data_IF_264418492509
#
_entry.id   IF_264418492509
#
_cell.length_a   1.000
_cell.length_b   1.000
_cell.length_c   1.000
_cell.angle_alpha   90.00
_cell.angle_beta   90.00
_cell.angle_gamma   90.00
#
_symmetry.space_group_name_H-M   'P 1'
#
loop_
_entity.id
_entity.type
_entity.pdbx_description
1 polymer ?
#
# COMPACT_ATOMS: atom_id res chain seq x y z
N UNK A 1 25.54 3.39 -12.65
CA UNK A 1 24.28 3.79 -13.21
C UNK A 1 23.78 4.07 -11.60
N UNK A 2 23.62 5.53 -11.25
CA UNK A 2 22.65 5.90 -9.83
C UNK A 2 21.23 6.54 -10.37
N UNK A 3 20.82 5.15 -10.07
CA UNK A 3 18.99 4.77 -10.44
C UNK A 3 18.51 6.36 -9.37
N UNK A 4 17.77 6.88 -9.66
CA UNK A 4 17.09 7.87 -9.25
C UNK A 4 16.47 7.13 -7.81
N UNK A 5 16.79 8.25 -6.47
CA UNK A 5 16.13 7.65 -5.50
C UNK A 5 14.45 7.52 -5.59
N UNK A 6 13.66 6.38 -5.32
CA UNK A 6 12.69 6.39 -4.45
C UNK A 6 12.18 7.97 -3.76
N UNK A 7 11.06 8.50 -4.18
CA UNK A 7 10.97 9.65 -2.99
C UNK A 7 9.08 9.33 -2.54
N UNK A 8 8.66 10.14 -1.56
CA UNK A 8 6.79 10.07 -1.44
C UNK A 8 7.12 11.81 -1.59
N UNK A 9 5.79 12.57 -2.12
CA UNK A 9 5.51 13.60 -2.68
C UNK A 9 4.42 13.88 -2.49
N UNK A 10 3.88 14.69 -2.62
CA UNK A 10 2.43 15.46 -2.69
C UNK A 10 2.30 15.43 -3.87
N UNK A 11 0.70 15.33 -4.29
CA UNK A 11 0.30 14.55 -5.71
C UNK A 11 0.46 15.69 -6.43
N UNK A 12 0.36 17.44 -6.21
CA UNK A 12 0.58 17.83 -6.78
C UNK A 12 1.97 18.87 -7.21
N UNK A 13 3.21 18.11 -6.53
CA UNK A 13 4.22 18.79 -6.53
C UNK A 13 5.04 17.67 -7.91
N UNK A 14 4.20 17.15 -8.59
CA UNK A 14 4.46 16.02 -9.90
C UNK A 14 5.04 14.57 -9.03
N UNK A 15 4.09 13.93 -10.01
CA UNK A 15 4.14 12.50 -9.07
C UNK A 15 4.47 11.61 -10.62
N UNK A 16 5.43 10.62 -10.73
CA UNK A 16 5.40 9.50 -11.80
C UNK A 16 3.75 7.95 -11.20
N UNK A 17 3.91 8.05 -9.91
CA UNK A 17 2.88 7.11 -10.02
C UNK A 17 1.97 7.34 -8.53
N UNK A 18 0.33 7.53 -8.76
CA UNK A 18 -0.06 7.94 -7.97
C UNK A 18 -0.59 6.81 -6.92
N UNK A 19 0.23 6.50 -5.65
CA UNK A 19 -0.10 5.63 -4.77
C UNK A 19 -1.20 5.40 -3.30
N UNK A 20 -1.64 6.56 -3.50
CA UNK A 20 -3.07 6.77 -2.40
C UNK A 20 -4.29 6.18 -3.02
N UNK A 21 -5.04 5.58 -1.88
CA UNK A 21 -6.34 5.08 -2.47
C UNK A 21 -7.15 6.19 -3.91
N UNK A 22 -7.76 4.87 -4.39
CA UNK A 22 -8.48 5.78 -5.40
C UNK A 22 -9.85 6.87 -4.84
N UNK A 23 -9.88 8.29 -5.54
CA UNK A 23 -10.18 9.76 -4.86
C UNK A 23 -9.79 10.57 -5.67
N UNK A 24 -10.81 11.20 -6.36
CA UNK A 24 -11.00 12.61 -7.41
C UNK A 24 -10.49 12.09 -8.92
N UNK A 25 -10.31 13.10 -9.50
CA UNK A 25 -9.67 12.86 -11.16
C UNK A 25 -8.20 12.26 -11.19
N UNK A 26 -7.24 12.62 -10.04
CA UNK A 26 -5.83 11.61 -9.85
C UNK A 26 -6.30 9.89 -9.62
N UNK A 27 -7.27 9.36 -9.39
CA UNK A 27 -7.86 7.91 -9.52
C UNK A 27 -8.00 7.56 -10.63
N UNK A 28 -7.89 8.16 -12.13
CA UNK A 28 -8.00 7.45 -13.65
C UNK A 28 -6.99 6.85 -13.78
N UNK A 29 -7.59 5.82 -14.16
CA UNK A 29 -6.03 4.74 -15.08
C UNK A 29 -5.10 6.11 -15.98
N UNK A 30 -3.83 4.91 -15.91
CA UNK A 30 -3.02 6.19 -17.20
C UNK A 30 -1.97 5.09 -17.20
N UNK A 31 -1.01 5.44 -18.25
CA UNK A 31 0.06 4.76 -18.29
C UNK A 31 0.97 4.40 -17.36
N UNK A 32 1.39 5.28 -16.12
CA UNK A 32 1.92 5.34 -15.13
C UNK A 32 1.17 4.64 -13.49
N UNK A 33 0.13 4.39 -13.91
CA UNK A 33 -1.01 3.66 -12.54
C UNK A 33 -2.19 3.35 -13.41
N UNK A 34 -2.02 2.07 -13.88
CA UNK A 34 -3.45 1.33 -14.98
C UNK A 34 -4.08 0.63 -14.09
N UNK A 35 -4.19 0.80 -12.69
CA UNK A 35 -5.00 0.54 -11.89
C UNK A 35 -4.62 0.90 -10.30
N UNK A 36 -5.66 2.16 -10.10
CA UNK A 36 -5.38 3.47 -9.51
C UNK A 36 -5.49 3.43 -8.06
N UNK A 37 -4.85 3.26 -6.58
CA UNK A 37 -5.19 2.79 -5.56
C UNK A 37 -5.01 1.10 -4.91
N UNK A 38 -3.92 0.78 -6.10
CA UNK A 38 -3.22 -0.69 -5.34
C UNK A 38 -2.67 -0.88 -4.73
N UNK A 39 -1.97 0.50 -4.33
CA UNK A 39 -0.88 0.66 -3.56
C UNK A 39 -1.56 1.45 -1.93
N UNK A 40 -2.69 1.68 -2.04
CA UNK A 40 -3.77 2.49 -1.13
C UNK A 40 -2.88 1.38 0.58
N UNK A 41 -3.23 2.42 1.05
CA UNK A 41 -3.35 1.65 3.16
C UNK A 41 -4.73 1.89 2.86
N UNK A 42 -5.00 0.22 3.26
CA UNK A 42 -6.59 0.03 3.89
C UNK A 42 -6.92 0.82 5.53
N UNK A 43 -5.58 0.65 6.00
CA UNK A 43 -5.87 1.29 7.38
C UNK A 43 -5.96 2.88 7.64
N UNK A 44 -6.42 3.14 8.77
CA UNK A 44 -7.24 4.45 9.27
C UNK A 44 -7.12 4.87 10.17
N UNK A 45 -5.98 6.36 10.77
CA UNK A 45 -6.02 6.46 11.65
C UNK A 45 -7.30 6.97 12.52
N UNK A 46 -7.69 6.21 13.51
CA UNK A 46 -9.25 6.48 14.13
C UNK A 46 -9.93 5.36 13.86
N UNK A 47 -9.14 3.82 13.15
CA UNK A 47 -10.06 3.03 12.37
C UNK A 47 -10.56 3.39 11.27
N UNK A 48 -10.80 1.92 10.58
CA UNK A 48 -11.75 1.85 9.55
C UNK A 48 -12.79 1.99 9.74
N UNK A 49 -14.10 2.78 9.10
CA UNK A 49 -15.05 2.94 9.01
C UNK A 49 -16.13 1.89 8.65
N UNK A 50 -15.31 0.99 7.35
CA UNK A 50 -15.61 0.23 6.25
C UNK A 50 -14.89 -1.03 6.28
N UNK A 51 -14.52 -1.75 7.22
CA UNK A 51 -13.54 -3.19 7.27
C UNK A 51 -14.25 -4.12 6.20
N UNK A 52 -15.25 -4.73 6.08
CA UNK A 52 -15.35 -5.51 5.72
C UNK A 52 -15.41 -4.66 3.83
N UNK A 53 -15.42 -3.34 3.67
CA UNK A 53 -15.14 -2.97 2.13
C UNK A 53 -13.65 -3.19 1.51
N UNK A 54 -12.79 -2.35 2.79
CA UNK A 54 -11.57 -2.48 2.92
C UNK A 54 -11.05 -4.06 2.72
N UNK A 55 -11.27 -5.50 3.49
CA UNK A 55 -11.20 -6.07 3.25
C UNK A 55 -11.31 -6.87 2.04
N UNK A 56 -12.70 -6.69 1.16
CA UNK A 56 -12.76 -7.00 -0.02
C UNK A 56 -11.66 -6.48 -1.09
N UNK A 57 -11.54 -5.28 -0.67
CA UNK A 57 -10.84 -4.40 -1.96
C UNK A 57 -9.17 -5.00 -1.97
N UNK A 58 -8.77 -4.83 -0.64
CA UNK A 58 -7.30 -5.17 -0.46
C UNK A 58 -6.69 -6.97 -0.05
N UNK A 59 -7.70 -7.30 0.66
CA UNK A 59 -7.13 -8.92 1.22
C UNK A 59 -7.54 -9.66 0.44
N UNK A 60 -8.86 -10.27 0.11
CA UNK A 60 -9.81 -11.37 -0.62
C UNK A 60 -9.12 -11.46 -1.95
N UNK A 61 -8.63 -10.75 -2.10
CA UNK A 61 -8.00 -11.26 -4.12
C UNK A 61 -6.76 -12.04 -3.81
N UNK A 62 -5.99 -11.53 -3.02
CA UNK A 62 -5.01 -12.86 -2.69
C UNK A 62 -4.74 -13.74 -1.20
N UNK A 63 -6.02 -13.72 -0.50
CA UNK A 63 -6.53 -14.05 0.43
C UNK A 63 -6.78 -15.32 0.44
N UNK A 64 -7.77 -15.33 -0.75
CA UNK A 64 -8.44 -16.51 -0.89
C UNK A 64 -8.22 -17.51 -1.38
N UNK A 65 -7.00 -17.33 -2.17
CA UNK A 65 -6.01 -18.32 -2.83
C UNK A 65 -5.29 -19.07 -1.40
N UNK A 66 -4.56 -19.02 -0.67
CA UNK A 66 -4.31 -19.40 0.68
C UNK A 66 -4.26 -20.49 1.25
N UNK A 67 -3.50 -21.70 1.34
CA UNK A 67 -4.30 -22.88 2.13
C UNK A 67 -4.41 -22.78 3.54
N UNK A 68 -5.09 -23.78 3.98
CA UNK A 68 -5.38 -24.21 5.65
C UNK A 68 -6.44 -23.15 6.33
N UNK A 69 -5.73 -22.70 7.57
CA UNK A 69 -6.66 -21.64 8.25
C UNK A 69 -5.54 -20.50 7.83
N UNK A 70 -4.94 -19.99 6.94
CA UNK A 70 -4.35 -19.05 6.75
C UNK A 70 -5.23 -18.00 6.17
N UNK A 71 -6.18 -17.99 5.59
CA UNK A 71 -7.43 -16.92 5.26
C UNK A 71 -7.86 -16.37 6.44
N UNK A 72 -8.48 -17.39 7.15
CA UNK A 72 -9.10 -16.89 8.22
C UNK A 72 -7.99 -16.43 9.50
N UNK A 73 -6.68 -16.31 9.90
CA UNK A 73 -6.18 -16.09 10.58
C UNK A 73 -5.60 -14.86 9.85
N UNK A 74 -5.75 -14.36 8.42
CA UNK A 74 -5.10 -13.16 8.14
C UNK A 74 -6.40 -12.34 8.68
N UNK A 75 -8.01 -12.64 8.00
CA UNK A 75 -9.04 -11.99 8.44
C UNK A 75 -9.34 -11.41 10.09
N UNK A 76 -8.67 -12.20 10.90
CA UNK A 76 -9.26 -11.50 12.14
C UNK A 76 -8.09 -10.93 12.65
N UNK A 77 -7.00 -11.01 12.55
CA UNK A 77 -5.75 -10.06 12.29
C UNK A 77 -5.81 -8.48 11.54
N UNK A 78 -6.52 -9.18 10.04
CA UNK A 78 -6.49 -7.54 9.35
C UNK A 78 -7.69 -6.77 10.21
N UNK A 79 -8.73 -7.26 10.32
CA UNK A 79 -10.20 -6.64 11.67
C UNK A 79 -9.55 -6.14 12.87
N UNK A 80 -8.62 -6.69 13.38
CA UNK A 80 -7.93 -5.99 14.67
C UNK A 80 -7.59 -4.68 14.36
N UNK A 81 -6.29 -4.76 13.15
CA UNK A 81 -5.55 -3.66 12.90
C UNK A 81 -6.56 -2.38 12.12
N UNK A 82 -7.88 -2.87 11.78
CA UNK A 82 -8.44 -2.06 11.22
C UNK A 82 -9.44 -1.20 12.32
N UNK A 83 -8.80 -1.59 13.60
CA UNK A 83 -9.46 -1.01 14.94
C UNK A 83 -8.69 0.06 15.12
N UNK A 84 -9.96 1.41 15.92
CA UNK A 84 -9.15 2.54 16.31
C UNK A 84 -8.04 2.61 16.84
N UNK A 85 -7.85 1.52 18.02
CA UNK A 85 -6.65 2.15 18.79
C UNK A 85 -5.11 1.05 18.15
N UNK A 86 -5.04 0.50 16.82
CA UNK A 86 -3.75 0.20 16.49
C UNK A 86 -3.33 1.05 15.20
N UNK A 87 -1.80 1.20 15.25
CA UNK A 87 -1.37 2.07 14.70
C UNK A 87 -1.41 1.71 12.87
N UNK A 88 -1.79 2.67 12.23
CA UNK A 88 -1.94 2.64 11.21
C UNK A 88 -1.05 2.58 9.99
N UNK A 89 0.18 2.92 10.06
CA UNK A 89 1.41 2.87 9.57
C UNK A 89 2.20 1.47 9.75
N UNK A 90 1.67 1.18 11.03
CA UNK A 90 2.47 0.09 12.06
C UNK A 90 1.50 -0.89 10.94
N UNK A 91 0.17 -1.23 11.15
CA UNK A 91 -0.73 -1.95 10.15
C UNK A 91 -0.18 -2.39 9.04
N UNK A 92 -0.25 -0.70 7.92
CA UNK A 92 0.35 -1.05 7.12
C UNK A 92 1.68 -1.55 6.67
N UNK A 93 2.81 -1.43 7.31
CA UNK A 93 3.94 -2.20 7.37
C UNK A 93 3.46 -3.65 7.41
N UNK A 94 3.21 -4.05 7.95
CA UNK A 94 2.47 -5.48 8.73
C UNK A 94 1.37 -6.40 7.04
N UNK A 95 0.57 -5.04 6.94
CA UNK A 95 0.23 -5.60 5.07
C UNK A 95 0.92 -5.61 3.89
N UNK A 96 1.95 -4.75 4.01
CA UNK A 96 3.17 -4.54 2.86
C UNK A 96 3.55 -5.73 2.95
N UNK A 97 4.40 -6.46 4.20
CA UNK A 97 4.90 -7.30 4.41
C UNK A 97 4.33 -8.91 3.97
N UNK A 98 3.24 -9.15 4.67
CA UNK A 98 2.23 -9.90 4.70
C UNK A 98 1.84 -10.32 2.73
N UNK A 99 1.00 -9.12 2.01
CA UNK A 99 1.22 -9.48 0.97
C UNK A 99 2.30 -9.47 -0.12
N UNK A 100 3.15 -8.99 0.24
CA UNK A 100 4.78 -9.28 -0.52
C UNK A 100 4.78 -10.83 -0.37
N UNK A 101 4.75 -11.50 0.79
CA UNK A 101 5.04 -12.74 1.15
C UNK A 101 4.08 -14.03 0.01
N UNK A 102 2.88 -13.37 -0.09
CA UNK A 102 1.79 -14.01 -0.57
C UNK A 102 1.54 -13.84 -2.36
N UNK A 103 1.64 -12.90 -2.58
CA UNK A 103 1.13 -11.66 -3.62
C UNK A 103 2.36 -11.70 -4.23
N UNK A 104 3.00 -12.34 -5.37
CA UNK A 104 4.44 -12.44 -6.31
C UNK A 104 4.46 -11.85 -7.23
N UNK A 105 3.05 -11.34 -7.45
CA UNK A 105 3.25 -10.23 -8.90
C UNK A 105 2.44 -8.98 -8.21
N UNK A 106 1.73 -8.46 -6.93
CA UNK A 106 2.04 -7.14 -6.83
C UNK A 106 3.54 -7.26 -6.13
N UNK A 107 4.33 -7.71 -5.35
CA UNK A 107 5.69 -7.44 -4.77
C UNK A 107 6.15 -7.19 -6.03
N UNK A 108 6.22 -7.85 -7.31
CA UNK A 108 7.11 -7.13 -8.45
C UNK A 108 6.64 -5.84 -9.07
N UNK A 109 5.26 -5.42 -8.50
CA UNK A 109 4.76 -4.02 -9.19
C UNK A 109 4.84 -2.73 -7.98
N UNK A 110 5.02 -3.29 -6.85
CA UNK A 110 5.71 -2.88 -5.20
C UNK A 110 7.11 -2.38 -6.02
N UNK A 111 8.53 -3.66 -6.17
CA UNK A 111 9.84 -3.11 -6.81
C UNK A 111 9.58 -2.57 -7.46
N UNK A 112 9.02 -2.53 -8.64
CA UNK A 112 8.60 -1.41 -9.85
C UNK A 112 8.77 0.10 -9.55
N UNK A 113 8.14 0.60 -8.31
CA UNK A 113 7.79 1.97 -7.62
C UNK A 113 9.44 2.24 -7.38
N UNK A 114 10.34 1.53 -7.62
CA UNK A 114 12.06 2.17 -7.17
C UNK A 114 12.43 2.87 -8.20
N UNK A 115 12.91 4.46 -8.01
CA UNK A 115 13.57 5.32 -8.44
C UNK A 115 12.39 6.34 -8.68
N UNK A 116 11.14 6.24 -8.78
CA UNK A 116 9.40 6.68 -8.74
C UNK A 116 9.35 7.84 -7.36
N UNK A 117 8.91 8.97 -8.01
CA UNK A 117 8.02 9.91 -7.43
C UNK A 117 6.58 9.29 -6.90
N UNK A 118 6.61 9.17 -5.59
CA UNK A 118 5.07 7.56 -5.68
C UNK A 118 4.73 9.26 -4.91
N UNK A 119 3.13 9.45 -5.45
CA UNK A 119 1.93 10.58 -5.09
C UNK A 119 1.52 9.79 -3.99
N UNK A 120 0.86 10.92 -2.81
CA UNK A 120 0.07 10.90 -1.69
C UNK A 120 -0.05 12.26 -1.64
N UNK A 121 -1.78 12.00 -0.97
CA UNK A 121 -2.54 13.63 -0.85
C UNK A 121 -2.20 13.64 0.73
N UNK A 122 -1.79 12.86 1.67
CA UNK A 122 -1.58 12.87 2.79
C UNK A 122 0.12 13.94 3.23
N UNK A 123 1.04 13.74 2.10
CA UNK A 123 2.51 14.47 2.28
C UNK A 123 2.21 16.41 2.64
N UNK A 124 2.66 16.95 3.17
CA UNK A 124 3.92 16.98 3.93
C UNK A 124 3.69 15.60 5.27
N UNK A 125 2.88 15.79 5.42
CA UNK A 125 2.05 14.98 6.72
C UNK A 125 2.78 13.15 6.84
N UNK A 126 2.79 13.08 8.08
CA UNK A 126 2.95 11.36 7.47
C UNK A 126 2.26 10.34 6.77
N UNK A 127 3.10 9.66 5.87
CA UNK A 127 2.52 9.40 4.38
C UNK A 127 2.52 7.96 4.51
N UNK A 128 1.81 7.40 3.98
CA UNK A 128 1.46 5.63 3.58
C UNK A 128 2.76 5.09 2.36
N UNK A 129 2.86 6.48 1.69
CA UNK A 129 4.08 6.71 0.74
C UNK A 129 5.50 6.02 1.18
N UNK A 130 5.71 7.05 2.38
CA UNK A 130 6.89 6.89 2.88
C UNK A 130 6.97 5.28 3.50
N UNK A 131 6.19 4.62 3.82
CA UNK A 131 6.20 3.57 3.82
C UNK A 131 6.29 2.36 3.09
N UNK A 132 6.34 2.79 1.76
CA UNK A 132 6.43 1.80 0.44
C UNK A 132 8.20 2.37 0.26
N UNK A 133 8.46 3.61 0.70
CA UNK A 133 9.54 4.25 0.37
C UNK A 133 10.76 3.21 1.04
N UNK A 134 10.65 3.47 2.33
CA UNK A 134 10.94 2.85 3.52
C UNK A 134 11.22 1.16 2.58
N UNK A 135 10.06 0.58 2.36
CA UNK A 135 10.07 -0.97 2.28
C UNK A 135 10.72 -1.21 1.24
N UNK A 136 11.07 -0.13 0.01
CA UNK A 136 12.26 -0.04 -0.70
C UNK A 136 13.76 -0.04 -1.03
N UNK A 137 13.81 0.75 0.25
CA UNK A 137 15.15 1.11 0.64
C UNK A 137 15.68 -0.16 0.91
N UNK A 138 14.93 -0.48 2.10
CA UNK A 138 15.60 -1.96 2.92
C UNK A 138 15.79 -3.07 2.05
N UNK A 139 15.06 -3.18 0.89
CA UNK A 139 15.64 -3.97 -0.22
C UNK A 139 16.66 -3.94 -1.17
N UNK A 140 17.38 -2.77 -1.29
CA UNK A 140 17.99 -2.30 -2.35
C UNK A 140 19.38 -2.02 -1.44
N UNK A 141 20.13 -2.53 -0.55
CA UNK A 141 20.79 -3.02 0.63
C UNK A 141 20.88 -4.29 0.26
N UNK A 142 21.99 -4.47 -1.00
CA UNK A 142 22.71 -5.54 -1.40
C UNK A 142 24.48 -5.41 -2.02
#
# INVERSE_FOLDING_TARGET
MTGARTQAVHVHDGCDVYVGRAFRAWAKPGPTNPVPGRFGNPFKPGGVGTPGAMWKKYFAPWVAELPGAEPQRIHEEALHRMGPDVDAFESFRWYLELRSRHDAAWREDVLALRGKRLGCWCKPGPCHADVLVSWLDSRSKR
#
